data_IF_613910617822
#
_entry.id   IF_613910617822
#
_cell.length_a   1.000
_cell.length_b   1.000
_cell.length_c   1.000
_cell.angle_alpha   90.00
_cell.angle_beta   90.00
_cell.angle_gamma   90.00
#
_symmetry.space_group_name_H-M   'P 1'
#
loop_
_entity.id
_entity.type
_entity.pdbx_description
1 polymer ?
#
# COMPACT_ATOMS: atom_id res chain seq x y z
N UNK A 1 -10.81 5.41 16.90
CA UNK A 1 -11.01 4.98 15.67
C UNK A 1 -10.37 3.50 15.60
N UNK A 2 -10.76 2.34 15.44
CA UNK A 2 -9.75 1.21 15.76
C UNK A 2 -9.00 0.47 14.23
N UNK A 3 -7.99 -0.18 14.72
CA UNK A 3 -7.41 -0.14 13.40
C UNK A 3 -8.52 -1.89 13.33
N UNK A 4 -8.97 -2.16 11.90
CA UNK A 4 -9.50 -3.80 11.63
C UNK A 4 -8.77 -4.58 11.73
N UNK A 5 -7.21 -4.56 11.46
CA UNK A 5 -6.29 -5.51 11.43
C UNK A 5 -5.46 -6.17 12.44
N UNK A 6 -5.92 -4.63 14.26
CA UNK A 6 -5.49 -5.17 14.89
C UNK A 6 -6.77 -5.60 16.32
N UNK A 7 -6.82 -6.63 16.68
CA UNK A 7 -7.71 -7.17 17.20
C UNK A 7 -7.43 -8.43 18.31
N UNK A 8 -7.73 -8.19 19.71
CA UNK A 8 -7.20 -9.48 21.02
C UNK A 8 -6.05 -9.40 21.20
N UNK A 9 -5.34 -8.20 21.34
CA UNK A 9 -3.93 -7.47 21.16
C UNK A 9 -3.32 -8.26 19.95
N UNK A 10 -3.54 -8.70 19.16
CA UNK A 10 -2.84 -9.87 17.55
C UNK A 10 -3.08 -8.85 16.53
N UNK A 11 -2.36 -9.05 15.41
CA UNK A 11 -2.59 -8.57 14.13
C UNK A 11 -3.38 -9.64 13.30
N UNK A 12 -4.70 -9.39 12.66
CA UNK A 12 -5.18 -10.56 11.81
C UNK A 12 -4.91 -10.46 10.64
N UNK A 13 -3.78 -10.34 9.74
CA UNK A 13 -3.25 -10.33 8.70
C UNK A 13 -2.24 -10.93 8.15
N UNK A 14 -1.85 -12.10 7.05
CA UNK A 14 -0.50 -12.96 7.10
C UNK A 14 0.47 -11.81 7.46
N UNK A 15 0.54 -10.58 7.17
CA UNK A 15 1.86 -9.81 6.80
C UNK A 15 1.51 -8.68 7.89
N UNK A 16 2.51 -7.49 8.78
CA UNK A 16 2.61 -7.18 8.84
C UNK A 16 3.48 -5.79 8.00
N UNK A 17 3.18 -5.12 7.42
CA UNK A 17 3.51 -3.90 6.64
C UNK A 17 5.04 -3.20 6.85
N UNK A 18 6.19 -3.57 6.38
CA UNK A 18 7.38 -3.15 6.42
C UNK A 18 7.54 -1.85 7.43
N UNK A 19 7.16 -0.78 6.97
CA UNK A 19 6.92 0.56 7.65
C UNK A 19 6.54 0.48 8.95
N UNK A 20 5.47 -0.60 9.40
CA UNK A 20 5.32 -0.42 11.21
C UNK A 20 6.29 -1.43 11.53
N UNK A 21 6.93 -2.48 10.81
CA UNK A 21 7.53 -3.57 11.46
C UNK A 21 8.95 -2.65 11.93
N UNK A 22 9.63 -1.61 11.03
CA UNK A 22 10.89 -0.17 11.30
C UNK A 22 10.86 0.04 12.61
N UNK A 23 9.81 0.76 13.18
CA UNK A 23 9.20 1.00 14.79
C UNK A 23 10.14 0.34 15.70
N UNK A 24 10.76 0.73 16.62
CA UNK A 24 10.99 2.24 16.77
C UNK A 24 12.01 2.88 15.69
N UNK A 25 12.69 2.38 14.96
CA UNK A 25 13.72 2.70 14.03
C UNK A 25 13.36 3.62 12.49
N UNK A 26 13.97 4.55 12.46
CA UNK A 26 13.57 5.25 11.24
C UNK A 26 14.45 5.36 10.28
N UNK A 27 14.31 5.62 9.26
CA UNK A 27 15.55 6.56 7.80
C UNK A 27 15.32 7.34 7.53
N UNK A 28 16.01 8.53 7.69
CA UNK A 28 16.01 9.71 7.30
C UNK A 28 16.93 10.53 6.56
N UNK A 29 16.87 11.42 5.40
CA UNK A 29 17.90 12.27 4.76
C UNK A 29 18.65 12.93 5.85
N UNK A 30 20.08 12.33 5.89
CA UNK A 30 21.20 13.26 6.91
C UNK A 30 22.43 13.50 6.06
N UNK A 31 22.59 14.46 5.82
CA UNK A 31 23.91 15.24 5.10
C UNK A 31 24.18 15.09 3.73
N UNK A 32 22.87 14.36 2.49
CA UNK A 32 22.82 13.99 1.68
C UNK A 32 23.25 12.73 1.71
N UNK A 33 23.14 12.21 3.00
CA UNK A 33 23.06 10.57 3.06
C UNK A 33 21.66 10.32 3.64
N UNK A 34 21.52 8.97 3.76
CA UNK A 34 20.23 8.20 4.69
C UNK A 34 20.76 7.87 5.92
N UNK A 35 20.55 8.13 7.26
CA UNK A 35 20.63 8.21 8.44
C UNK A 35 19.70 7.21 8.99
N UNK A 36 20.26 6.41 9.87
CA UNK A 36 19.17 5.82 10.90
C UNK A 36 19.12 6.50 12.58
N UNK A 37 17.98 6.62 12.38
CA UNK A 37 17.61 7.13 13.64
C UNK A 37 16.53 6.09 14.38
N UNK A 38 16.33 6.64 15.89
CA UNK A 38 15.73 5.74 17.04
C UNK A 38 14.62 6.87 17.64
N UNK A 39 13.60 6.02 17.56
CA UNK A 39 12.51 7.28 18.56
C UNK A 39 12.56 6.37 20.21
N UNK A 40 14.19 7.27 20.97
CA UNK A 40 14.40 7.20 22.44
C UNK A 40 13.30 7.59 23.53
N UNK A 41 12.27 7.86 22.75
CA UNK A 41 10.39 7.77 23.62
C UNK A 41 9.87 6.69 23.76
N UNK A 42 10.16 5.89 22.70
CA UNK A 42 9.26 4.51 22.69
C UNK A 42 9.30 3.78 23.64
N UNK A 43 8.16 3.26 24.53
CA UNK A 43 7.97 1.81 25.13
C UNK A 43 8.97 0.66 24.71
N UNK A 44 9.04 0.54 23.60
CA UNK A 44 10.48 -0.76 23.34
C UNK A 44 11.59 -0.44 23.82
N UNK A 45 12.07 0.64 23.96
CA UNK A 45 13.70 1.17 24.64
C UNK A 45 13.63 0.92 25.76
N UNK A 46 14.46 0.17 26.82
CA UNK A 46 14.23 -0.11 28.18
C UNK A 46 15.77 -0.13 28.36
N UNK A 47 15.76 -0.31 29.85
CA UNK A 47 17.34 -0.32 30.21
C UNK A 47 17.98 -1.72 30.20
N UNK A 48 16.92 -2.42 30.60
CA UNK A 48 17.02 -4.22 30.58
C UNK A 48 16.64 -4.83 29.55
N UNK A 49 16.78 -3.99 28.10
CA UNK A 49 16.22 -4.64 26.77
C UNK A 49 17.67 -5.08 26.52
N UNK A 50 17.63 -5.43 25.14
CA UNK A 50 18.70 -6.15 24.30
C UNK A 50 19.57 -4.88 24.02
N UNK A 51 20.91 -4.96 24.31
CA UNK A 51 21.67 -4.33 23.64
C UNK A 51 21.64 -3.88 22.63
N UNK A 52 21.68 -2.17 22.10
CA UNK A 52 21.91 -2.29 20.70
C UNK A 52 23.45 -1.66 20.02
N UNK A 53 24.39 -1.76 21.33
CA UNK A 53 26.28 -1.88 21.31
C UNK A 53 26.49 -2.77 22.10
N UNK A 54 27.77 -3.51 21.89
CA UNK A 54 28.67 -3.89 22.43
C UNK A 54 29.36 -3.38 23.68
N UNK A 55 30.24 -3.56 24.57
CA UNK A 55 30.79 -3.07 25.43
C UNK A 55 32.22 -2.28 24.70
N UNK A 56 32.90 -2.43 23.59
CA UNK A 56 33.46 -1.55 22.65
C UNK A 56 33.04 -0.55 22.09
N UNK A 57 31.94 -0.34 21.59
CA UNK A 57 30.96 0.43 21.03
C UNK A 57 30.64 -0.04 19.70
N UNK A 58 30.74 -1.48 19.58
CA UNK A 58 30.42 -1.68 17.68
C UNK A 58 29.16 -2.21 18.15
N UNK A 59 28.37 -2.28 17.01
CA UNK A 59 26.68 -2.69 16.64
C UNK A 59 26.96 -4.01 17.22
N UNK A 60 25.50 -4.20 17.86
CA UNK A 60 25.56 -5.68 18.45
C UNK A 60 24.24 -6.32 17.42
N UNK A 61 24.32 -7.45 17.40
CA UNK A 61 23.63 -8.37 16.58
C UNK A 61 22.45 -7.98 16.20
N UNK A 62 21.67 -7.53 17.45
CA UNK A 62 20.32 -6.56 17.26
C UNK A 62 20.61 -5.44 16.25
N UNK A 63 21.15 -4.55 16.67
CA UNK A 63 21.59 -3.56 15.69
C UNK A 63 21.64 -3.81 14.41
N UNK A 64 22.96 -4.91 13.94
CA UNK A 64 23.05 -4.85 12.71
C UNK A 64 22.01 -5.49 11.50
N UNK A 65 21.06 -6.70 12.58
CA UNK A 65 20.26 -6.86 11.57
C UNK A 65 18.48 -6.17 11.18
N UNK A 66 18.66 -5.20 12.25
CA UNK A 66 18.16 -4.11 12.03
C UNK A 66 18.40 -3.06 10.55
N UNK A 67 19.63 -2.27 11.02
CA UNK A 67 20.34 -1.90 9.78
C UNK A 67 20.24 -2.56 8.55
N UNK A 68 20.53 -4.09 8.22
CA UNK A 68 20.01 -4.50 6.95
C UNK A 68 18.91 -4.52 6.55
N UNK A 69 17.62 -4.54 7.47
CA UNK A 69 16.23 -4.38 7.08
C UNK A 69 15.74 -3.27 6.53
N UNK A 70 16.15 -2.09 7.28
CA UNK A 70 15.97 -0.96 6.96
C UNK A 70 17.00 -0.54 5.41
N UNK A 71 18.03 -1.08 5.34
CA UNK A 71 18.79 -0.88 3.57
C UNK A 71 18.09 -1.50 2.83
N UNK A 72 17.11 -2.83 3.92
CA UNK A 72 16.25 -3.63 2.27
C UNK A 72 14.92 -2.61 2.21
N UNK A 73 14.69 -2.29 3.12
CA UNK A 73 13.58 -1.21 2.78
C UNK A 73 13.55 0.04 2.61
N UNK A 74 14.45 0.71 2.56
CA UNK A 74 15.86 1.67 1.42
C UNK A 74 15.21 1.36 0.33
N UNK A 75 16.02 0.38 -0.23
CA UNK A 75 16.13 -0.04 -1.65
C UNK A 75 14.82 -0.53 -2.00
N UNK A 76 13.94 -1.15 -1.26
CA UNK A 76 12.39 -1.97 -1.54
C UNK A 76 11.80 -0.16 -2.68
N UNK A 77 11.56 1.00 -1.44
CA UNK A 77 11.16 1.94 -1.87
C UNK A 77 11.75 3.02 -2.97
N UNK A 78 13.07 2.72 -3.42
CA UNK A 78 13.98 2.92 -4.71
C UNK A 78 12.60 2.72 -5.78
N UNK A 79 12.94 1.33 -5.58
CA UNK A 79 12.25 0.47 -6.55
C UNK A 79 10.91 1.00 -7.07
N UNK A 80 10.28 0.76 -5.85
CA UNK A 80 8.79 1.58 -5.64
C UNK A 80 8.59 3.29 -6.68
N UNK A 81 9.19 3.70 -6.06
CA UNK A 81 9.43 4.95 -6.74
C UNK A 81 9.37 4.67 -8.50
N UNK A 82 10.57 4.05 -8.97
CA UNK A 82 10.93 3.92 -9.81
C UNK A 82 9.36 2.71 -10.79
N UNK A 83 9.04 2.28 -10.40
CA UNK A 83 7.49 1.42 -10.39
C UNK A 83 6.58 2.81 -10.88
N UNK A 84 6.30 3.62 -10.35
CA UNK A 84 5.84 4.83 -10.14
C UNK A 84 5.74 5.04 -11.48
N UNK A 85 6.86 5.82 -11.40
CA UNK A 85 7.41 6.56 -12.06
C UNK A 85 7.28 5.99 -13.57
N UNK A 86 7.36 4.77 -13.98
CA UNK A 86 7.23 4.19 -15.50
C UNK A 86 5.85 3.68 -15.45
N UNK A 87 4.72 3.32 -14.47
CA UNK A 87 3.44 3.34 -14.93
C UNK A 87 2.75 4.45 -15.07
N UNK A 88 3.07 5.92 -14.55
CA UNK A 88 2.93 7.08 -14.97
C UNK A 88 3.40 7.67 -16.11
N UNK A 89 4.48 7.40 -16.74
CA UNK A 89 5.18 7.36 -17.94
C UNK A 89 4.06 6.76 -19.10
N UNK A 90 3.82 5.96 -18.47
CA UNK A 90 3.18 5.03 -19.66
C UNK A 90 1.75 5.25 -19.49
N UNK A 91 1.07 6.19 -18.77
CA UNK A 91 -0.39 6.73 -18.37
C UNK A 91 -1.57 5.16 -18.18
N UNK A 92 -1.20 4.63 -17.36
CA UNK A 92 -1.48 3.83 -16.63
C UNK A 92 -2.60 3.34 -16.13
N UNK A 93 -2.38 4.73 -15.05
CA UNK A 93 -3.30 4.75 -14.02
C UNK A 93 -4.31 5.07 -14.20
N UNK A 94 -5.80 4.74 -13.68
CA UNK A 94 -7.04 5.26 -13.34
C UNK A 94 -7.49 5.76 -12.18
N UNK A 95 -8.16 6.73 -11.72
CA UNK A 95 -8.56 6.92 -10.83
C UNK A 95 -9.87 5.78 -10.60
N UNK A 96 -10.08 5.58 -9.19
CA UNK A 96 -10.99 4.75 -8.49
C UNK A 96 -11.75 5.24 -7.44
N UNK A 97 -13.18 5.30 -7.10
CA UNK A 97 -13.74 5.17 -6.28
C UNK A 97 -14.46 3.89 -5.18
N UNK A 98 -13.83 3.77 -3.82
CA UNK A 98 -14.63 2.73 -3.30
C UNK A 98 -15.59 3.42 -2.26
N UNK A 99 -16.95 2.85 -2.66
CA UNK A 99 -18.24 2.80 -1.95
C UNK A 99 -18.53 2.19 -0.96
N UNK A 100 -19.01 2.14 0.50
CA UNK A 100 -19.22 1.53 1.03
C UNK A 100 -20.73 2.14 1.49
N UNK A 101 -21.43 0.74 1.98
CA UNK A 101 -22.42 1.02 2.96
C UNK A 101 -22.68 0.49 3.92
N UNK A 102 -22.60 0.90 5.26
CA UNK A 102 -23.07 0.16 6.66
C UNK A 102 -24.09 -0.24 7.14
N UNK A 103 -24.31 -1.41 7.78
CA UNK A 103 -25.93 -2.12 7.74
C UNK A 103 -26.57 -0.87 8.89
N UNK A 104 -26.15 0.48 9.15
CA UNK A 104 -27.34 1.54 9.38
C UNK A 104 -28.18 2.02 7.92
N UNK A 105 -27.18 1.69 6.96
CA UNK A 105 -27.83 2.69 5.77
C UNK A 105 -26.99 3.45 5.22
N UNK A 106 -25.86 4.10 6.18
CA UNK A 106 -24.91 5.15 5.72
C UNK A 106 -23.97 5.27 4.51
N UNK A 107 -23.69 6.30 3.95
CA UNK A 107 -22.83 5.83 2.72
C UNK A 107 -21.55 6.57 3.13
N UNK A 108 -19.90 6.50 2.32
CA UNK A 108 -18.61 6.87 2.65
C UNK A 108 -18.41 6.54 1.30
N UNK A 109 -17.97 7.19 0.81
CA UNK A 109 -16.97 7.09 -0.38
C UNK A 109 -15.20 7.33 -0.02
N UNK A 110 -14.89 6.65 -0.29
CA UNK A 110 -12.86 7.00 -0.02
C UNK A 110 -12.60 7.47 -1.99
N UNK A 111 -12.33 8.58 -2.39
CA UNK A 111 -11.62 9.21 -2.83
C UNK A 111 -10.44 9.33 -3.61
N UNK A 112 -9.75 9.71 -4.67
CA UNK A 112 -8.73 9.97 -4.96
C UNK A 112 -7.69 8.81 -4.87
N UNK A 113 -8.24 7.66 -5.04
CA UNK A 113 -7.16 5.99 -5.19
C UNK A 113 -7.11 6.21 -6.66
N UNK A 114 -5.79 5.48 -6.98
CA UNK A 114 -5.47 5.22 -8.69
C UNK A 114 -5.44 3.77 -8.32
N UNK A 115 -5.42 3.34 -9.20
CA UNK A 115 -5.57 1.76 -9.78
C UNK A 115 -4.83 1.64 -11.45
N UNK A 116 -4.64 0.45 -11.50
CA UNK A 116 -4.01 0.25 -13.37
C UNK A 116 -5.33 0.05 -14.32
N UNK A 117 -5.55 1.09 -15.11
CA UNK A 117 -6.43 0.85 -16.06
C UNK A 117 -6.41 -0.31 -17.16
N UNK A 118 -6.54 -1.51 -16.95
CA UNK A 118 -6.22 -2.70 -17.76
C UNK A 118 -6.71 -2.59 -19.48
N UNK A 119 -7.47 -1.62 -19.74
CA UNK A 119 -7.30 -1.10 -21.51
C UNK A 119 -6.56 -0.54 -21.67
N UNK A 120 -5.55 0.36 -21.16
CA UNK A 120 -4.56 1.06 -21.26
C UNK A 120 -3.38 -0.35 -21.26
N UNK A 121 -3.54 -1.12 -19.96
CA UNK A 121 -2.41 -2.11 -20.03
C UNK A 121 -2.25 -2.98 -21.73
N UNK A 122 -3.33 -3.22 -21.62
CA UNK A 122 -3.99 -4.11 -22.45
C UNK A 122 -3.19 -3.68 -23.96
N UNK A 123 -3.62 -2.13 -24.45
CA UNK A 123 -3.09 -1.37 -25.50
C UNK A 123 -1.77 -1.16 -25.59
N UNK A 124 -0.80 -1.56 -24.44
CA UNK A 124 0.63 -1.01 -24.46
C UNK A 124 1.58 -1.62 -26.14
N UNK A 125 2.30 -0.73 -26.32
CA UNK A 125 3.50 -1.80 -27.28
C UNK A 125 4.01 -2.42 -26.83
N UNK A 126 4.62 -3.58 -27.74
CA UNK A 126 5.28 -4.58 -27.39
C UNK A 126 6.65 -4.19 -26.59
N UNK A 127 7.13 -3.20 -27.24
CA UNK A 127 8.26 -2.40 -26.42
C UNK A 127 7.96 -2.17 -25.31
N UNK A 128 7.31 -1.60 -24.79
CA UNK A 128 6.89 -1.15 -23.10
C UNK A 128 6.54 -2.71 -22.82
N UNK A 129 6.10 -3.45 -23.12
CA UNK A 129 5.33 -4.63 -22.44
C UNK A 129 6.99 -5.25 -22.06
N UNK A 130 8.09 -5.56 -23.18
CA UNK A 130 9.29 -5.34 -23.16
C UNK A 130 9.63 -5.10 -21.95
N UNK A 131 10.32 -3.46 -21.64
CA UNK A 131 10.66 -3.24 -20.93
C UNK A 131 10.08 -3.56 -19.86
N UNK A 132 8.74 -3.53 -19.19
CA UNK A 132 7.78 -3.62 -18.10
C UNK A 132 8.35 -4.91 -17.35
N UNK A 133 8.16 -5.99 -18.35
CA UNK A 133 8.84 -7.48 -17.87
C UNK A 133 10.68 -7.40 -17.54
N UNK A 134 11.24 -6.90 -18.13
CA UNK A 134 12.79 -6.82 -18.30
C UNK A 134 13.25 -6.06 -16.45
N UNK A 135 12.44 -5.27 -16.35
CA UNK A 135 12.33 -4.61 -15.12
C UNK A 135 11.42 -5.06 -13.57
N UNK A 136 10.86 -6.48 -14.08
CA UNK A 136 9.98 -7.26 -13.17
C UNK A 136 8.37 -6.25 -12.70
N UNK A 137 8.31 -5.70 -13.34
CA UNK A 137 7.05 -4.49 -12.86
C UNK A 137 5.76 -5.24 -13.46
N UNK A 138 5.99 -5.80 -13.98
CA UNK A 138 4.88 -6.63 -15.03
C UNK A 138 4.14 -7.03 -13.78
N UNK A 139 4.66 -7.98 -12.91
CA UNK A 139 4.06 -8.86 -11.46
C UNK A 139 3.61 -7.72 -10.45
N UNK A 140 4.18 -6.43 -10.67
CA UNK A 140 3.65 -5.65 -9.91
C UNK A 140 2.63 -5.06 -10.05
N UNK A 141 1.78 -4.89 -11.58
CA UNK A 141 1.13 -4.29 -11.77
C UNK A 141 -0.31 -5.32 -11.44
N UNK A 142 -0.07 -6.78 -12.13
CA UNK A 142 -0.63 -7.84 -11.90
C UNK A 142 -1.12 -7.81 -10.38
N UNK A 143 -0.27 -7.54 -9.08
CA UNK A 143 -0.75 -8.28 -7.97
C UNK A 143 -1.18 -6.86 -7.95
N UNK A 144 -0.90 -5.54 -8.24
CA UNK A 144 -1.80 -4.41 -7.84
C UNK A 144 -3.18 -4.36 -8.33
N UNK A 145 -3.15 -5.22 -9.29
CA UNK A 145 -4.79 -5.26 -9.92
C UNK A 145 -6.08 -6.18 -8.95
N UNK A 146 -4.95 -7.44 -9.25
CA UNK A 146 -5.55 -8.54 -8.00
C UNK A 146 -5.76 -8.02 -6.57
N UNK A 147 -5.40 -7.01 -5.81
CA UNK A 147 -4.98 -6.73 -4.99
C UNK A 147 -6.83 -6.04 -4.56
N UNK A 148 -6.93 -5.35 -5.23
CA UNK A 148 -8.48 -4.68 -5.03
C UNK A 148 -9.34 -5.77 -4.56
N UNK A 149 -9.50 -6.83 -5.05
CA UNK A 149 -10.26 -8.12 -4.47
C UNK A 149 -10.29 -8.30 -3.03
N UNK A 150 -8.93 -8.12 -2.57
CA UNK A 150 -8.21 -8.32 -0.53
C UNK A 150 -9.20 -6.99 -0.10
N UNK A 151 -9.93 -6.01 -0.46
CA UNK A 151 -10.74 -4.90 0.34
C UNK A 151 -12.30 -5.58 0.68
N UNK A 152 -12.18 -7.38 0.16
CA UNK A 152 -13.61 -7.96 1.01
C UNK A 152 -12.95 -7.92 2.21
N UNK A 153 -11.90 -8.79 2.36
CA UNK A 153 -11.10 -9.05 3.74
C UNK A 153 -11.72 -8.13 5.01
N UNK A 154 -11.71 -6.72 4.25
CA UNK A 154 -11.95 -5.62 5.34
C UNK A 154 -13.54 -5.42 5.57
N UNK A 155 -14.10 -6.04 4.84
CA UNK A 155 -15.93 -6.28 4.65
C UNK A 155 -15.83 -7.34 6.16
N UNK A 156 -15.19 -8.69 5.74
CA UNK A 156 -15.14 -9.81 6.87
C UNK A 156 -15.05 -9.03 7.82
N UNK A 157 -13.63 -8.18 8.10
CA UNK A 157 -12.66 -7.89 9.64
C UNK A 157 -14.10 -6.85 10.24
N UNK A 158 -14.68 -6.09 9.39
CA UNK A 158 -15.55 -5.16 9.66
C UNK A 158 -17.07 -5.67 10.59
N UNK A 159 -17.01 -6.92 9.66
CA UNK A 159 -18.50 -7.66 10.29
C UNK A 159 -18.20 -7.82 12.11
N UNK A 160 -17.31 -8.49 12.08
CA UNK A 160 -16.96 -8.95 13.67
C UNK A 160 -17.25 -7.66 14.71
N UNK A 161 -17.25 -6.51 14.20
CA UNK A 161 -17.06 -5.21 15.29
C UNK A 161 -18.81 -4.72 14.92
N UNK A 162 -19.06 -3.25 15.84
CA UNK A 162 -20.37 -2.71 15.94
C UNK A 162 -20.49 -2.10 14.65
N UNK A 163 -19.41 -1.73 13.70
CA UNK A 163 -20.03 -0.80 12.59
C UNK A 163 -19.76 -1.85 11.54
N UNK A 164 -20.40 -2.80 10.86
CA UNK A 164 -20.35 -4.08 9.97
C UNK A 164 -20.43 -2.98 8.26
N UNK A 165 -19.65 -3.05 7.48
CA UNK A 165 -20.22 -2.50 6.25
C UNK A 165 -20.68 -3.54 5.54
N UNK A 166 -22.00 -3.71 5.08
CA UNK A 166 -22.90 -3.98 4.17
C UNK A 166 -23.03 -4.16 2.87
N UNK A 167 -22.32 -3.35 1.86
CA UNK A 167 -21.49 -2.97 0.86
C UNK A 167 -20.45 -2.06 0.57
N UNK A 168 -19.51 -2.79 -0.36
CA UNK A 168 -18.52 -2.51 -0.83
C UNK A 168 -18.10 -2.54 -2.51
N UNK A 169 -18.31 -1.37 -2.95
CA UNK A 169 -18.29 -1.17 -4.65
C UNK A 169 -16.46 -0.32 -4.91
N UNK A 170 -15.96 -1.05 -5.92
CA UNK A 170 -14.88 -0.39 -6.42
C UNK A 170 -15.72 0.19 -8.18
N UNK A 171 -15.10 1.57 -7.76
CA UNK A 171 -15.82 2.47 -8.98
C UNK A 171 -15.01 2.91 -9.81
N UNK A 172 -14.63 2.58 -10.90
CA UNK A 172 -13.45 3.03 -12.10
C UNK A 172 -14.54 4.48 -12.37
N UNK A 173 -13.91 5.59 -12.23
CA UNK A 173 -14.45 6.90 -12.33
C UNK A 173 -14.51 7.40 -13.92
N UNK A 174 -13.65 6.96 -14.46
CA UNK A 174 -13.40 6.95 -16.17
C UNK A 174 -14.67 6.25 -16.94
N UNK A 175 -14.59 4.99 -16.59
CA UNK A 175 -15.81 3.92 -16.96
C UNK A 175 -16.95 4.22 -16.53
N UNK A 176 -17.55 4.50 -15.14
CA UNK A 176 -18.60 5.26 -15.38
C UNK A 176 -18.94 6.91 -16.03
N UNK A 177 -17.96 7.20 -15.90
CA UNK A 177 -18.77 8.82 -16.55
C UNK A 177 -18.65 8.29 -18.03
N UNK A 178 -17.85 7.55 -18.68
CA UNK A 178 -18.18 6.91 -20.43
C UNK A 178 -19.03 6.22 -20.15
N UNK A 179 -19.64 4.82 -19.60
CA UNK A 179 -21.04 4.40 -19.33
C UNK A 179 -22.36 5.46 -19.37
N UNK A 180 -22.21 6.57 -18.78
CA UNK A 180 -23.25 7.76 -18.38
C UNK A 180 -23.45 8.29 -19.62
N UNK A 181 -22.39 8.98 -20.67
CA UNK A 181 -22.29 9.38 -21.52
C UNK A 181 -22.98 8.68 -22.77
N UNK A 182 -22.86 7.90 -22.77
CA UNK A 182 -23.19 6.52 -23.49
C UNK A 182 -24.68 6.48 -23.33
N UNK A 183 -25.28 6.48 -22.12
CA UNK A 183 -26.50 6.31 -22.24
C UNK A 183 -27.39 7.41 -21.93
N UNK A 184 -26.76 8.25 -22.28
CA UNK A 184 -27.64 10.44 -22.48
C UNK A 184 -27.63 10.03 -23.88
N UNK A 185 -26.56 9.37 -24.40
CA UNK A 185 -26.43 9.97 -26.09
C UNK A 185 -27.49 8.88 -26.83
N UNK A 186 -28.14 7.43 -26.33
CA UNK A 186 -29.05 6.40 -27.06
C UNK A 186 -30.26 7.12 -26.31
N UNK A 187 -30.59 8.07 -25.11
CA UNK A 187 -31.75 8.14 -24.93
C UNK A 187 -32.06 9.55 -25.72
N UNK A 188 -31.65 9.98 -26.27
CA UNK A 188 -31.66 11.64 -27.30
C UNK A 188 -31.97 11.36 -28.85
N UNK A 189 -31.74 9.58 -29.43
CA UNK A 189 -32.49 9.69 -30.66
C UNK A 189 -33.39 8.87 -30.35
#
# INVERSE_FOLDING_TARGET
>A
ESNLFFAEDRWQAPQVPMNIQRYPFDIRPDNGNLGVFIDDSSDLITDDGAALFTEDGEAADLLKNRLEFLDYLANSERLTQEFIKKVVELDLLTEIEIRMVNQAGERRAITGMLSIDENKLFNLKDEDIVELHKKGFSGAIYALMMSLSQLNRLVELSNKTDKPIRSLQIVNLAAEAAAKAKAEAEQAE
#
